data_IF_188433518851
#
_entry.id   IF_188433518851
#
_cell.length_a   1.000
_cell.length_b   1.000
_cell.length_c   1.000
_cell.angle_alpha   90.00
_cell.angle_beta   90.00
_cell.angle_gamma   90.00
#
_symmetry.space_group_name_H-M   'P 1'
#
loop_
_entity.id
_entity.type
_entity.pdbx_description
1 polymer ?
#
# COMPACT_ATOMS: atom_id res chain seq x y z
N UNK A 1 -7.71 -9.06 13.40
CA UNK A 1 -7.38 -7.97 12.37
C UNK A 1 -5.76 -7.67 12.68
N UNK A 2 -5.35 -7.56 12.00
CA UNK A 2 -3.81 -7.39 11.50
C UNK A 2 -3.80 -5.85 12.65
N UNK A 3 -2.31 -5.83 12.57
CA UNK A 3 -2.07 -4.57 14.14
C UNK A 3 -1.42 -3.96 12.46
N UNK A 4 -1.30 -2.59 12.73
CA UNK A 4 -0.97 -1.46 11.78
C UNK A 4 0.85 -1.65 12.03
N UNK A 5 2.07 -1.83 11.22
CA UNK A 5 2.84 -1.29 11.92
C UNK A 5 4.02 -0.07 10.67
N UNK A 6 4.79 -0.06 11.67
CA UNK A 6 5.27 1.40 11.06
C UNK A 6 6.59 0.68 9.50
N UNK A 7 6.60 0.91 8.35
CA UNK A 7 7.74 0.39 7.30
C UNK A 7 7.81 1.33 6.95
N UNK A 8 8.98 1.40 6.04
CA UNK A 8 10.06 2.55 5.45
C UNK A 8 10.34 1.99 4.56
N UNK A 9 10.33 3.10 3.43
CA UNK A 9 10.46 2.35 1.79
C UNK A 9 11.36 3.52 0.86
N UNK A 10 12.37 3.36 0.55
CA UNK A 10 12.79 4.20 -0.72
C UNK A 10 12.19 5.06 -1.19
N UNK A 11 11.59 5.66 -2.11
CA UNK A 11 10.40 5.89 -2.87
C UNK A 11 11.08 7.45 -3.51
N UNK A 12 10.64 7.39 -5.06
CA UNK A 12 10.77 8.50 -5.76
C UNK A 12 10.07 10.01 -5.07
N UNK A 13 11.07 10.52 -5.24
CA UNK A 13 10.34 12.04 -4.32
C UNK A 13 8.81 12.57 -5.22
N UNK A 14 9.26 12.40 -6.38
CA UNK A 14 7.96 12.91 -7.24
C UNK A 14 6.86 11.85 -6.94
N UNK A 15 7.32 10.66 -6.88
CA UNK A 15 6.00 10.09 -6.44
C UNK A 15 5.48 10.14 -5.37
N UNK A 16 5.35 10.67 -4.13
CA UNK A 16 5.73 10.95 -3.02
C UNK A 16 4.53 11.84 -3.28
N UNK A 17 5.01 13.07 -3.79
CA UNK A 17 4.08 14.13 -3.92
C UNK A 17 2.83 14.42 -4.46
N UNK A 18 3.06 13.06 -5.88
CA UNK A 18 1.87 12.89 -6.30
C UNK A 18 0.73 12.27 -5.51
N UNK A 19 1.36 11.41 -4.87
CA UNK A 19 0.44 10.58 -3.72
C UNK A 19 -0.05 11.57 -2.77
N UNK A 20 0.98 12.40 -2.80
CA UNK A 20 0.18 13.68 -1.41
C UNK A 20 -0.87 13.79 -1.99
N UNK A 21 -0.76 14.86 -3.06
CA UNK A 21 -1.67 15.37 -3.65
C UNK A 21 -3.16 14.61 -3.97
N UNK A 22 -2.79 13.37 -4.12
CA UNK A 22 -4.45 12.93 -4.32
C UNK A 22 -4.93 12.37 -3.23
N UNK A 23 -4.00 12.08 -2.37
CA UNK A 23 -4.86 12.27 -0.51
C UNK A 23 -5.02 13.52 -0.31
N UNK A 24 -5.01 14.85 -0.76
CA UNK A 24 -5.45 16.22 -0.42
C UNK A 24 -6.35 16.82 -1.30
N UNK A 25 -6.50 15.98 -2.57
CA UNK A 25 -7.64 15.93 -3.53
C UNK A 25 -8.82 15.33 -3.23
N UNK A 26 -8.64 13.99 -3.20
CA UNK A 26 -9.78 13.18 -2.45
C UNK A 26 -10.32 13.51 -0.96
N UNK A 27 -9.25 13.83 -0.54
CA UNK A 27 -10.13 13.89 1.00
C UNK A 27 -9.78 12.93 2.16
N UNK A 28 -8.83 12.07 1.74
CA UNK A 28 -8.28 11.03 2.28
C UNK A 28 -6.98 10.72 2.57
N UNK A 29 -6.80 9.90 3.93
CA UNK A 29 -5.50 9.97 4.62
C UNK A 29 -4.19 9.33 3.51
N UNK A 30 -3.62 10.26 3.64
CA UNK A 30 -2.03 9.29 3.17
C UNK A 30 -1.99 7.92 3.36
N UNK A 31 -1.91 7.46 4.48
CA UNK A 31 -1.75 6.17 4.65
C UNK A 31 -2.85 5.38 4.06
N UNK A 32 -4.05 5.74 4.05
CA UNK A 32 -5.18 4.82 3.45
C UNK A 32 -4.88 4.79 1.95
N UNK A 33 -4.64 6.18 1.30
CA UNK A 33 -4.06 6.24 -0.33
C UNK A 33 -2.92 4.95 -0.15
N UNK A 34 -2.00 5.30 0.61
CA UNK A 34 -1.01 3.94 0.39
C UNK A 34 -1.49 2.38 0.67
N UNK A 35 -2.15 2.43 1.58
CA UNK A 35 -2.85 0.72 2.12
C UNK A 35 -3.41 0.00 0.68
N UNK A 36 -4.17 1.54 -0.01
CA UNK A 36 -4.93 1.00 -1.07
C UNK A 36 -4.26 0.82 -2.13
N UNK A 37 -3.13 1.32 -2.43
CA UNK A 37 -2.23 1.29 -3.50
C UNK A 37 -1.52 -0.12 -3.09
N UNK A 38 -1.18 -0.37 -2.36
CA UNK A 38 -0.21 -1.79 -1.92
C UNK A 38 -1.59 -2.93 -1.85
N UNK A 39 -2.33 -3.06 -1.57
CA UNK A 39 -3.41 -4.02 -1.66
C UNK A 39 -4.06 -4.19 -3.42
N UNK A 40 -4.00 -3.04 -4.14
CA UNK A 40 -4.15 -3.19 -5.75
C UNK A 40 -2.90 -3.99 -6.17
N UNK A 41 -1.81 -3.58 -5.76
CA UNK A 41 -0.59 -4.47 -6.48
C UNK A 41 -0.37 -5.83 -5.87
N UNK A 42 -0.36 -6.03 -4.57
CA UNK A 42 -0.83 -7.45 -4.39
C UNK A 42 -1.97 -8.59 -4.87
N UNK A 43 -3.29 -7.41 -5.27
CA UNK A 43 -4.31 -7.95 -5.53
C UNK A 43 -3.92 -8.40 -7.12
N UNK A 44 -3.56 -7.37 -7.33
CA UNK A 44 -2.99 -7.50 -9.12
C UNK A 44 -2.31 -8.87 -9.37
N UNK A 45 -1.07 -9.29 -8.30
CA UNK A 45 0.07 -10.35 -8.76
C UNK A 45 -0.63 -10.95 -8.62
N UNK A 46 -1.49 -11.57 -7.09
CA UNK A 46 -2.36 -12.76 -7.27
C UNK A 46 -2.58 -13.40 -8.38
N UNK A 47 -3.79 -12.11 -8.85
CA UNK A 47 -4.20 -12.75 -9.83
C UNK A 47 -3.32 -13.46 -11.20
N UNK A 48 -2.59 -12.97 -11.12
CA UNK A 48 -1.67 -13.59 -12.52
C UNK A 48 -0.84 -14.64 -11.92
N UNK A 49 -0.40 -14.72 -10.31
CA UNK A 49 0.09 -15.56 -10.10
C UNK A 49 -0.37 -17.00 -9.04
N UNK A 50 -0.34 -16.66 -8.15
CA UNK A 50 -1.68 -17.62 -7.42
C UNK A 50 -1.07 -16.69 -5.78
N UNK A 51 -2.29 -17.04 -4.99
CA UNK A 51 -2.74 -16.43 -4.02
C UNK A 51 -1.24 -16.42 -2.81
N UNK A 52 -0.77 -15.85 -2.66
CA UNK A 52 0.09 -15.59 -1.30
C UNK A 52 -0.15 -16.30 -0.07
N UNK A 53 0.54 -17.77 0.62
CA UNK A 53 0.13 -17.87 1.85
C UNK A 53 1.83 -17.90 2.49
N UNK A 54 1.38 -16.78 3.51
CA UNK A 54 2.48 -16.56 4.47
C UNK A 54 1.84 -17.46 5.42
N UNK A 55 3.65 -17.44 6.13
CA UNK A 55 3.50 -18.51 7.33
C UNK A 55 3.22 -17.42 8.43
N UNK A 56 2.20 -18.14 9.44
CA UNK A 56 1.80 -17.62 10.35
C UNK A 56 2.59 -17.16 11.40
N UNK A 57 2.22 -15.88 11.36
CA UNK A 57 3.37 -15.02 12.77
C UNK A 57 3.27 -15.60 13.70
N UNK A 58 4.33 -15.75 14.23
CA UNK A 58 3.96 -15.98 15.79
C UNK A 58 4.01 -15.17 16.86
#
# INVERSE_FOLDING_TARGET
>A
KPQEIRATFIVDPDLVRKVKYISLVEGILLKDVISEALNNYVDAWEEKNKKIRLPKAK
#
